data_IF_534419315952
#
_entry.id   IF_534419315952
#
_cell.length_a   1.000
_cell.length_b   1.000
_cell.length_c   1.000
_cell.angle_alpha   90.00
_cell.angle_beta   90.00
_cell.angle_gamma   90.00
#
_symmetry.space_group_name_H-M   'P 1'
#
loop_
_entity.id
_entity.type
_entity.pdbx_description
1 polymer ?
#
# COMPACT_ATOMS: atom_id res chain seq x y z
N UNK A 1 4.67 -17.01 -4.11
CA UNK A 1 4.16 -15.74 -3.61
C UNK A 1 4.02 -14.76 -2.96
N UNK A 2 4.10 -13.82 -2.77
CA UNK A 2 4.58 -13.28 -1.73
C UNK A 2 3.84 -12.02 -1.49
N UNK A 3 3.42 -11.55 -0.15
CA UNK A 3 2.55 -10.26 0.16
C UNK A 3 2.93 -9.62 1.19
N UNK A 4 3.63 -8.27 1.02
CA UNK A 4 4.38 -7.53 2.25
C UNK A 4 3.28 -6.93 2.86
N UNK A 5 2.99 -6.92 3.92
CA UNK A 5 2.11 -6.28 5.35
C UNK A 5 3.03 -5.53 5.74
N UNK A 6 2.72 -4.14 5.85
CA UNK A 6 3.93 -3.52 7.06
C UNK A 6 2.76 -2.48 7.52
N UNK A 7 2.79 -2.08 8.78
CA UNK A 7 2.63 -0.89 9.22
C UNK A 7 3.06 -0.07 10.47
N UNK A 8 2.32 0.95 9.89
CA UNK A 8 3.75 2.12 11.42
C UNK A 8 4.93 1.95 10.90
N UNK A 9 6.22 2.04 11.62
CA UNK A 9 7.33 2.17 10.95
C UNK A 9 8.04 1.23 9.99
N UNK A 10 7.07 -0.43 9.94
CA UNK A 10 7.22 -1.03 9.27
C UNK A 10 7.43 -0.40 7.83
N UNK A 11 6.84 0.07 6.85
CA UNK A 11 7.23 0.87 5.74
C UNK A 11 8.66 0.71 5.22
N UNK A 12 9.55 1.16 6.67
CA UNK A 12 11.25 1.08 6.02
C UNK A 12 11.86 -0.40 5.37
N UNK A 13 11.25 -1.47 6.52
CA UNK A 13 12.05 -2.69 6.37
C UNK A 13 11.72 -3.16 4.60
N UNK A 14 10.17 -2.62 4.40
CA UNK A 14 9.13 -2.86 3.54
C UNK A 14 9.98 -2.24 2.11
N UNK A 15 10.17 -0.64 2.15
CA UNK A 15 10.65 0.06 0.90
C UNK A 15 11.96 -0.74 0.43
N UNK A 16 12.61 -1.18 1.60
CA UNK A 16 14.42 -1.42 1.10
C UNK A 16 14.17 -3.11 1.28
N UNK A 17 13.17 -3.97 1.49
CA UNK A 17 13.14 -5.09 0.78
C UNK A 17 12.98 -5.37 -0.77
N UNK A 18 12.06 -4.07 -0.81
CA UNK A 18 11.33 -3.89 -2.38
C UNK A 18 12.57 -3.73 -3.42
N UNK A 19 13.61 -2.57 -2.90
CA UNK A 19 14.16 -1.80 -3.73
C UNK A 19 15.69 -2.62 -3.37
N UNK A 20 15.84 -3.53 -2.66
CA UNK A 20 17.43 -4.21 -2.48
C UNK A 20 16.77 -5.79 -2.65
N UNK A 21 16.64 -6.27 -2.09
CA UNK A 21 15.92 -7.46 -1.51
C UNK A 21 16.12 -8.74 -2.47
N UNK A 22 15.89 -8.02 -4.02
CA UNK A 22 16.64 -9.51 -4.87
C UNK A 22 15.30 -10.06 -5.27
N UNK A 23 13.88 -10.23 -4.67
CA UNK A 23 12.82 -11.13 -4.63
C UNK A 23 11.23 -10.26 -4.97
N UNK A 24 11.70 -9.00 -6.23
CA UNK A 24 11.14 -8.05 -6.54
C UNK A 24 9.84 -9.19 -7.52
N UNK A 25 10.46 -10.40 -8.38
CA UNK A 25 10.04 -10.73 -9.21
C UNK A 25 8.62 -11.53 -8.56
N UNK A 26 8.91 -12.19 -7.14
CA UNK A 26 8.02 -12.91 -6.13
C UNK A 26 6.69 -11.66 -5.49
N UNK A 27 7.60 -10.98 -5.24
CA UNK A 27 6.29 -9.93 -4.80
C UNK A 27 5.03 -9.67 -5.69
N UNK A 28 3.83 -9.73 -5.18
CA UNK A 28 2.29 -10.09 -5.89
C UNK A 28 1.69 -8.96 -5.51
N UNK A 29 1.80 -8.52 -4.29
CA UNK A 29 1.50 -7.40 -3.18
C UNK A 29 2.23 -6.66 -2.08
N UNK A 30 1.63 -5.53 -2.08
CA UNK A 30 2.08 -4.83 -1.09
C UNK A 30 0.71 -3.84 -0.56
N UNK A 31 0.59 -4.21 1.27
CA UNK A 31 -0.05 -3.32 1.85
C UNK A 31 0.55 -2.40 2.73
N UNK A 32 0.22 -1.27 2.85
CA UNK A 32 0.66 -0.27 4.01
C UNK A 32 -0.45 -0.37 4.57
N UNK A 33 -0.60 -0.15 5.85
CA UNK A 33 -1.58 0.21 7.21
C UNK A 33 -0.37 1.38 7.76
N UNK A 34 -1.11 2.39 7.54
CA UNK A 34 -0.72 3.82 7.88
C UNK A 34 0.58 4.43 8.26
N UNK A 35 1.41 3.53 7.35
CA UNK A 35 2.96 3.48 7.16
C UNK A 35 3.91 4.11 6.36
N UNK A 36 2.96 5.16 5.49
CA UNK A 36 3.83 5.24 4.75
C UNK A 36 4.69 6.70 4.95
N UNK A 37 5.72 7.22 6.03
CA UNK A 37 6.17 7.88 6.62
C UNK A 37 7.36 8.55 5.86
N UNK A 38 8.02 8.08 4.42
CA UNK A 38 8.54 8.48 3.31
C UNK A 38 9.06 7.37 2.85
N UNK A 39 10.23 7.19 2.29
CA UNK A 39 10.67 6.30 0.94
C UNK A 39 9.90 5.97 -0.37
N UNK A 40 8.79 6.86 -0.57
CA UNK A 40 7.81 6.93 -1.58
C UNK A 40 8.70 6.83 -2.94
N UNK A 41 9.45 7.12 -3.38
CA UNK A 41 10.48 6.88 -4.30
C UNK A 41 10.32 5.24 -4.51
N UNK A 42 10.77 4.66 -3.42
CA UNK A 42 10.94 2.97 -3.48
C UNK A 42 9.97 2.24 -3.73
N UNK A 43 9.14 2.70 -3.15
CA UNK A 43 7.78 2.26 -3.37
C UNK A 43 6.94 2.74 -5.29
N UNK A 44 7.11 3.69 -5.20
CA UNK A 44 6.82 4.35 -6.80
C UNK A 44 7.88 3.36 -7.80
N UNK A 45 8.92 2.98 -7.60
CA UNK A 45 10.08 2.61 -8.54
C UNK A 45 9.51 0.81 -8.45
N UNK A 46 9.06 0.86 -7.36
CA UNK A 46 8.31 -0.82 -7.50
C UNK A 46 7.14 -1.12 -8.10
N UNK A 47 6.15 -0.35 -7.95
CA UNK A 47 4.64 0.09 -8.76
C UNK A 47 5.20 0.07 -9.99
N UNK A 48 6.15 1.00 -10.56
CA UNK A 48 5.95 1.14 -11.75
C UNK A 48 6.60 -0.40 -12.32
N UNK A 49 7.48 -0.77 -11.84
CA UNK A 49 8.46 -1.78 -11.87
C UNK A 49 7.53 -3.08 -12.20
N UNK A 50 6.53 -3.62 -11.25
CA UNK A 50 5.62 -4.48 -11.19
C UNK A 50 4.88 -4.24 -12.37
N UNK A 51 4.32 -3.09 -12.43
CA UNK A 51 3.09 -2.98 -13.80
C UNK A 51 1.84 -4.20 -13.33
N UNK A 52 1.25 -4.93 -14.56
CA UNK A 52 0.23 -5.96 -14.32
C UNK A 52 0.53 -7.12 -13.60
N UNK A 53 1.48 -7.21 -12.87
CA UNK A 53 2.23 -8.27 -11.86
C UNK A 53 1.37 -8.33 -10.32
N UNK A 54 1.75 -7.10 -9.74
CA UNK A 54 1.12 -7.12 -8.46
C UNK A 54 0.15 -5.94 -8.50
N UNK A 55 -0.46 -5.98 -6.87
CA UNK A 55 -0.86 -4.90 -6.51
C UNK A 55 -0.74 -3.83 -5.26
N UNK A 56 -0.75 -2.47 -5.38
CA UNK A 56 -0.26 -2.14 -4.23
C UNK A 56 -1.76 -1.63 -3.66
N UNK A 57 -1.30 -1.34 -2.14
CA UNK A 57 -2.70 -1.04 -1.56
C UNK A 57 -2.35 0.03 -0.39
N UNK A 58 -2.54 1.09 -0.10
CA UNK A 58 -2.01 2.19 1.41
C UNK A 58 -3.27 2.44 1.60
N UNK A 59 -3.71 2.25 3.12
CA UNK A 59 -4.70 2.61 3.84
C UNK A 59 -4.06 3.71 4.87
N UNK A 60 -4.46 5.12 5.11
CA UNK A 60 -3.78 5.90 5.89
C UNK A 60 -4.74 6.71 6.94
N UNK A 61 -4.09 6.83 8.12
CA UNK A 61 -4.84 8.20 8.83
C UNK A 61 -4.24 9.17 8.32
N UNK A 62 -4.52 9.98 9.15
CA UNK A 62 -3.72 11.60 9.62
C UNK A 62 -2.14 11.94 9.64
N UNK A 63 -1.58 10.31 10.35
CA UNK A 63 -0.32 10.38 10.37
C UNK A 63 0.55 10.18 8.98
N UNK A 64 0.18 9.75 8.14
CA UNK A 64 0.66 9.20 7.01
C UNK A 64 0.14 9.58 5.74
N UNK A 65 -0.77 10.71 6.21
CA UNK A 65 -1.51 11.64 5.03
C UNK A 65 -0.56 11.92 3.94
N UNK A 66 0.57 12.71 4.39
CA UNK A 66 1.10 13.55 3.55
C UNK A 66 1.99 12.79 2.93
N UNK A 67 2.72 11.44 2.75
CA UNK A 67 3.83 10.70 2.60
C UNK A 67 2.35 9.80 1.00
N UNK A 68 1.65 9.62 1.34
CA UNK A 68 0.26 9.04 0.80
C UNK A 68 0.00 10.39 -0.33
N UNK A 69 -0.66 11.39 0.01
CA UNK A 69 -0.35 12.24 -0.83
C UNK A 69 0.76 12.76 -2.17
N UNK A 70 1.93 12.30 -1.37
CA UNK A 70 3.20 12.84 -2.53
C UNK A 70 3.32 11.40 -3.57
N UNK A 71 3.46 10.38 -2.52
CA UNK A 71 3.16 8.91 -3.96
C UNK A 71 2.36 9.09 -4.62
N UNK A 72 0.97 9.16 -4.67
CA UNK A 72 -0.09 9.05 -5.07
C UNK A 72 0.09 10.34 -6.18
N UNK A 73 0.38 11.63 -5.81
CA UNK A 73 0.96 12.35 -6.69
C UNK A 73 1.92 12.05 -8.08
N UNK A 74 2.96 11.48 -7.35
CA UNK A 74 3.98 10.93 -8.43
C UNK A 74 3.45 9.81 -9.56
N UNK A 75 2.71 8.79 -8.82
CA UNK A 75 2.25 8.20 -9.57
C UNK A 75 1.74 8.32 -10.90
N UNK A 76 0.41 9.45 -10.59
CA UNK A 76 -0.15 10.02 -10.76
C UNK A 76 0.30 11.17 -12.43
N UNK A 77 1.30 11.51 -12.19
CA UNK A 77 2.21 12.46 -13.02
C UNK A 77 2.92 11.24 -13.85
N UNK A 78 3.36 10.70 -13.01
CA UNK A 78 4.13 9.18 -14.30
C UNK A 78 3.34 8.30 -15.04
N UNK A 79 1.82 8.63 -15.21
CA UNK A 79 1.14 7.74 -16.01
C UNK A 79 0.46 6.97 -15.40
N UNK A 80 0.39 6.19 -13.91
CA UNK A 80 -0.04 4.91 -13.01
C UNK A 80 -1.18 5.35 -13.25
N UNK A 81 -1.89 4.66 -13.37
CA UNK A 81 -3.75 4.81 -13.03
C UNK A 81 -3.79 4.16 -11.21
N UNK A 82 -4.33 5.17 -10.24
CA UNK A 82 -4.46 5.20 -8.72
C UNK A 82 -5.57 4.83 -8.93
N UNK A 83 -6.72 4.38 -8.04
CA UNK A 83 -7.73 4.14 -7.37
C UNK A 83 -8.09 4.94 -6.01
N UNK A 84 -8.91 5.83 -6.25
CA UNK A 84 -9.02 6.08 -4.62
C UNK A 84 -10.26 5.56 -3.71
N UNK A 85 -10.04 5.12 -2.36
CA UNK A 85 -11.17 4.48 -2.14
C UNK A 85 -10.89 2.99 -1.79
N UNK A 86 -11.93 2.52 -1.31
CA UNK A 86 -11.76 0.59 -1.42
C UNK A 86 -11.97 -0.04 -2.69
N UNK A 87 -10.58 -1.10 -2.65
CA UNK A 87 -11.10 -1.34 -4.26
C UNK A 87 -12.15 -2.65 -4.38
N UNK A 88 -12.45 -2.86 -5.07
CA UNK A 88 -13.03 -4.44 -5.37
C UNK A 88 -12.83 -5.42 -4.77
N UNK A 89 -10.93 -5.63 -5.56
CA UNK A 89 -10.48 -6.86 -5.59
C UNK A 89 -8.91 -6.24 -5.43
N UNK A 90 -8.30 -7.12 -4.24
CA UNK A 90 -6.99 -6.87 -4.64
C UNK A 90 -6.56 -7.75 -6.02
N UNK A 91 -6.36 -7.34 -7.21
CA UNK A 91 -5.45 -8.11 -8.10
C UNK A 91 -4.61 -7.72 -9.25
N UNK A 92 -3.73 -8.28 -9.83
CA UNK A 92 -2.57 -7.41 -10.53
C UNK A 92 -2.59 -5.93 -11.51
N UNK A 93 -2.04 -5.19 -11.18
CA UNK A 93 -2.41 -3.74 -11.71
C UNK A 93 -3.63 -2.75 -10.61
N UNK A 94 -3.60 -3.25 -10.16
CA UNK A 94 -4.03 -2.42 -8.81
C UNK A 94 -3.45 -1.45 -8.10
N UNK A 95 -3.73 -0.08 -8.36
CA UNK A 95 -2.71 0.71 -7.30
C UNK A 95 -3.89 1.47 -6.38
N UNK A 96 -4.10 1.25 -5.05
CA UNK A 96 -5.06 2.03 -4.57
C UNK A 96 -4.66 2.72 -2.92
N UNK A 97 -5.47 3.78 -2.73
CA UNK A 97 -5.02 4.83 -1.48
C UNK A 97 -6.77 4.84 -1.19
N UNK A 98 -6.67 4.39 0.40
CA UNK A 98 -7.54 4.81 1.08
C UNK A 98 -7.34 5.53 2.40
N UNK A 99 -7.70 5.82 2.24
CA UNK A 99 -8.46 7.30 3.41
C UNK A 99 -9.27 7.01 4.23
N UNK A 100 -8.93 6.42 6.02
CA UNK A 100 -9.15 6.18 6.96
C UNK A 100 -10.26 7.22 7.63
N UNK A 101 -9.76 8.36 7.44
CA UNK A 101 -9.85 9.60 8.32
C UNK A 101 -9.61 9.23 9.34
N UNK A 102 -9.93 10.72 10.23
CA UNK A 102 -9.82 10.22 11.79
C UNK A 102 -9.58 8.95 12.68
N UNK A 103 -9.00 8.48 12.40
CA UNK A 103 -8.85 6.92 13.05
C UNK A 103 -7.40 6.85 13.71
N UNK A 104 -6.65 6.53 14.98
CA UNK A 104 -6.17 6.37 15.73
C UNK A 104 -5.41 5.90 15.42
N UNK A 105 -3.75 5.97 14.89
CA UNK A 105 -2.66 5.37 14.60
C UNK A 105 -2.61 4.22 15.33
N UNK A 106 -2.29 3.95 16.40
CA UNK A 106 -2.18 2.86 17.30
C UNK A 106 -3.09 1.82 17.42
N UNK A 107 -4.33 1.97 17.17
CA UNK A 107 -5.41 1.11 16.92
C UNK A 107 -5.49 0.63 15.24
N UNK A 108 -4.97 1.50 14.49
CA UNK A 108 -5.25 1.18 12.66
C UNK A 108 -5.29 -0.02 12.47
N UNK A 109 -4.73 -1.14 12.72
CA UNK A 109 -4.36 -2.51 12.18
C UNK A 109 -5.77 -3.13 13.13
N UNK A 110 -7.00 -2.73 13.89
CA UNK A 110 -7.32 -3.50 14.65
C UNK A 110 -9.06 -2.78 14.24
N UNK A 111 -8.82 -1.61 14.58
CA UNK A 111 -9.99 -0.29 13.67
C UNK A 111 -10.03 0.74 13.41
N UNK A 112 -10.28 0.36 12.40
CA UNK A 112 -9.90 1.66 10.93
C UNK A 112 -11.46 1.50 10.13
N UNK A 113 -11.56 1.55 9.39
CA UNK A 113 -12.91 1.32 8.49
C UNK A 113 -13.91 0.02 8.81
N UNK A 114 -13.28 -0.48 9.68
CA UNK A 114 -13.93 -1.90 10.11
C UNK A 114 -12.87 -2.40 11.55
N UNK A 115 -13.04 -3.52 12.34
CA UNK A 115 -12.85 -4.06 12.66
C UNK A 115 -11.67 -5.33 13.02
N UNK A 116 -11.59 -5.53 11.79
CA UNK A 116 -10.37 -6.42 10.96
C UNK A 116 -10.02 -5.82 9.74
N UNK A 117 -9.06 -4.73 9.38
CA UNK A 117 -9.06 -3.57 8.65
C UNK A 117 -8.05 -4.76 7.29
N UNK A 118 -6.75 -5.50 8.24
CA UNK A 118 -6.53 -6.66 7.17
C UNK A 118 -6.67 -7.63 6.64
N UNK A 119 -8.19 -8.13 7.89
CA UNK A 119 -8.75 -9.62 6.73
C UNK A 119 -9.61 -8.84 6.27
N UNK A 120 -10.11 -7.93 5.99
CA UNK A 120 -10.96 -6.93 5.26
C UNK A 120 -10.43 -7.08 3.68
N UNK A 121 -9.21 -6.32 4.06
CA UNK A 121 -8.45 -6.51 2.67
C UNK A 121 -8.19 -7.61 1.91
N UNK A 122 -7.58 -8.19 2.78
CA UNK A 122 -7.25 -9.93 2.38
C UNK A 122 -8.38 -10.89 1.56
N UNK A 123 -9.70 -10.47 2.58
CA UNK A 123 -11.28 -11.19 1.92
C UNK A 123 -11.23 -11.06 0.39
N UNK A 124 -10.43 -9.73 0.12
CA UNK A 124 -10.59 -9.36 -1.58
C UNK A 124 -9.84 -9.86 -2.16
N UNK A 125 -8.67 -10.54 -1.93
CA UNK A 125 -7.73 -11.02 -2.63
C UNK A 125 -8.84 -12.11 -3.40
N UNK A 126 -8.41 -11.91 -4.85
CA UNK A 126 -8.98 -13.08 -6.16
C UNK A 126 -8.28 -14.24 -5.96
N UNK A 127 -8.97 -15.38 -6.20
CA UNK A 127 -8.79 -16.70 -6.67
C UNK A 127 -7.83 -16.30 -7.70
#
# INVERSE_FOLDING_TARGET
PVIIVAYSGGYMPAAYSLALGGAAGRIRGVILLDALYGEEEKFANWIEGARSRAFFVSAYSNSSHDGNLALRARLRRDGVPVEEGMPDGLRPGVVAFIDAGDVSHDDFVNVAWTSDPLRDLLSRMGR
#
